data_IF_825453114523
#
_entry.id   IF_825453114523
#
_cell.length_a   1.000
_cell.length_b   1.000
_cell.length_c   1.000
_cell.angle_alpha   90.00
_cell.angle_beta   90.00
_cell.angle_gamma   90.00
#
_symmetry.space_group_name_H-M   'P 1'
#
loop_
_entity.id
_entity.type
_entity.pdbx_description
1 polymer ?
#
# COMPACT_ATOMS: atom_id res chain seq x y z
N UNK A 1 -11.76 4.94 21.10
CA UNK A 1 -12.34 4.93 20.13
C UNK A 1 -11.49 5.41 19.03
N UNK A 2 -10.92 5.57 17.71
CA UNK A 2 -10.39 6.56 16.99
C UNK A 2 -11.30 6.99 16.31
N UNK A 3 -12.35 8.46 16.48
CA UNK A 3 -12.83 8.96 15.02
C UNK A 3 -11.78 9.52 14.13
N UNK A 4 -11.16 9.08 12.97
CA UNK A 4 -10.30 9.77 11.58
C UNK A 4 -11.73 10.46 10.97
N UNK A 5 -11.69 11.66 11.39
CA UNK A 5 -12.57 12.21 10.17
C UNK A 5 -12.10 12.65 9.10
N UNK A 6 -12.41 11.93 7.86
CA UNK A 6 -12.43 11.78 6.43
C UNK A 6 -12.84 13.35 6.20
N UNK A 7 -12.27 14.33 6.25
CA UNK A 7 -13.13 15.56 5.49
C UNK A 7 -12.95 15.15 3.63
N UNK A 8 -14.11 15.59 3.17
CA UNK A 8 -14.44 15.53 1.28
C UNK A 8 -13.24 16.25 0.75
N UNK A 9 -12.85 16.24 0.00
CA UNK A 9 -11.32 16.63 -0.86
C UNK A 9 -11.93 18.04 -1.73
N UNK A 10 -11.61 19.11 -1.21
CA UNK A 10 -12.19 20.35 -1.90
C UNK A 10 -11.83 20.31 -3.13
N UNK A 11 -13.27 20.72 -3.91
CA UNK A 11 -13.19 21.13 -5.55
C UNK A 11 -12.49 21.90 -5.87
N UNK A 12 -11.36 21.87 -6.90
CA UNK A 12 -10.34 22.52 -7.55
C UNK A 12 -10.45 22.34 -8.63
N UNK A 13 -10.72 23.81 -9.42
CA UNK A 13 -10.33 23.57 -11.08
C UNK A 13 -11.22 23.03 -12.15
N UNK A 14 -12.26 24.15 -12.36
CA UNK A 14 -13.09 23.90 -13.57
C UNK A 14 -12.22 24.00 -14.90
N UNK A 15 -12.52 23.02 -16.06
CA UNK A 15 -11.38 23.21 -16.87
C UNK A 15 -12.48 22.89 -18.12
N UNK A 16 -12.45 23.58 -19.28
CA UNK A 16 -13.68 23.88 -20.41
C UNK A 16 -14.04 22.77 -21.40
N UNK A 17 -15.27 22.84 -21.81
CA UNK A 17 -16.57 22.00 -21.77
C UNK A 17 -15.45 21.86 -23.30
N UNK A 18 -15.96 20.39 -23.92
CA UNK A 18 -15.84 20.00 -25.07
C UNK A 18 -16.51 18.88 -25.74
N UNK A 19 -17.81 18.55 -26.43
CA UNK A 19 -18.44 17.90 -26.93
C UNK A 19 -19.46 16.55 -26.28
N UNK A 20 -20.17 15.89 -26.04
CA UNK A 20 -20.82 14.65 -25.91
C UNK A 20 -20.47 13.48 -26.64
N UNK A 21 -21.16 12.09 -25.97
CA UNK A 21 -22.10 11.59 -26.30
C UNK A 21 -22.95 11.15 -25.11
N UNK A 22 -24.14 11.47 -25.35
CA UNK A 22 -25.25 10.71 -24.36
C UNK A 22 -25.20 9.85 -22.96
N UNK A 23 -24.23 10.85 -22.07
CA UNK A 23 -23.73 10.31 -20.90
C UNK A 23 -25.31 10.11 -19.71
N UNK A 24 -25.69 8.53 -19.47
CA UNK A 24 -26.32 8.52 -18.80
C UNK A 24 -26.27 9.17 -17.42
N UNK A 25 -27.17 9.38 -16.70
CA UNK A 25 -26.61 10.44 -15.78
C UNK A 25 -26.18 9.61 -14.49
N UNK A 26 -25.27 10.47 -13.86
CA UNK A 26 -24.01 10.12 -13.13
C UNK A 26 -24.60 9.53 -11.87
N UNK A 27 -25.69 8.78 -11.64
CA UNK A 27 -26.63 8.61 -10.75
C UNK A 27 -27.64 7.41 -10.90
N UNK A 28 -27.29 6.27 -12.02
CA UNK A 28 -28.24 5.58 -11.68
C UNK A 28 -27.61 4.55 -10.89
N UNK A 29 -29.09 3.53 -10.54
CA UNK A 29 -28.74 2.92 -9.72
C UNK A 29 -28.39 1.45 -10.05
N UNK A 30 -27.53 0.90 -9.43
CA UNK A 30 -26.70 -0.71 -9.68
C UNK A 30 -26.35 -1.23 -8.30
N UNK A 31 -25.93 -2.52 -8.41
CA UNK A 31 -25.23 -3.74 -8.02
C UNK A 31 -24.03 -3.92 -8.45
N UNK A 32 -23.97 -3.76 -9.70
CA UNK A 32 -22.82 -4.59 -10.45
C UNK A 32 -22.11 -4.02 -11.38
N UNK A 33 -21.01 -4.09 -11.94
CA UNK A 33 -20.15 -2.79 -12.75
C UNK A 33 -21.21 -2.71 -14.05
N UNK A 34 -21.58 -4.35 -15.00
CA UNK A 34 -22.03 -4.13 -16.16
C UNK A 34 -23.38 -3.35 -16.21
N UNK A 35 -24.17 -3.26 -15.03
CA UNK A 35 -25.65 -2.56 -15.14
C UNK A 35 -24.82 -0.96 -15.95
N UNK A 36 -23.44 -0.67 -15.22
CA UNK A 36 -23.23 0.73 -15.68
C UNK A 36 -22.84 0.50 -16.81
N UNK A 37 -22.76 1.62 -17.97
CA UNK A 37 -22.33 1.58 -19.26
C UNK A 37 -20.95 1.76 -19.57
N UNK A 38 -20.73 1.69 -20.79
CA UNK A 38 -18.78 2.01 -20.73
C UNK A 38 -18.36 3.57 -20.22
N UNK A 39 -17.36 3.44 -19.54
CA UNK A 39 -17.00 4.42 -18.83
C UNK A 39 -17.13 5.09 -17.77
N UNK A 40 -18.28 3.47 -16.60
CA UNK A 40 -18.65 3.90 -15.81
C UNK A 40 -18.28 2.43 -15.15
N UNK A 41 -18.37 2.57 -13.38
CA UNK A 41 -18.18 1.11 -12.90
C UNK A 41 -19.26 1.48 -11.90
N UNK A 42 -19.85 0.24 -11.11
CA UNK A 42 -20.97 0.40 -9.85
C UNK A 42 -19.83 0.96 -9.16
N UNK A 43 -20.41 1.39 -8.01
CA UNK A 43 -20.09 2.11 -6.70
C UNK A 43 -21.15 1.18 -5.53
N UNK A 44 -20.48 0.09 -5.08
CA UNK A 44 -21.27 -1.06 -4.67
C UNK A 44 -21.48 -0.38 -2.90
N UNK A 45 -21.17 0.65 -2.57
CA UNK A 45 -21.28 1.25 -1.21
C UNK A 45 -22.40 2.54 -1.42
N UNK A 46 -22.31 3.24 -2.59
CA UNK A 46 -23.60 4.37 -2.81
C UNK A 46 -24.83 3.46 -3.75
N UNK A 47 -24.49 2.37 -4.03
CA UNK A 47 -25.27 1.72 -5.67
C UNK A 47 -25.74 2.19 -6.76
N UNK A 48 -24.83 3.11 -6.73
CA UNK A 48 -24.67 4.15 -7.76
C UNK A 48 -23.81 4.17 -9.17
N UNK A 49 -23.76 4.33 -10.41
CA UNK A 49 -22.71 4.00 -11.39
C UNK A 49 -21.96 5.84 -11.47
N UNK A 50 -20.87 5.17 -11.40
CA UNK A 50 -20.24 6.33 -11.42
C UNK A 50 -18.73 6.65 -12.37
N UNK A 51 -18.46 7.32 -12.33
CA UNK A 51 -17.38 7.58 -13.92
C UNK A 51 -16.11 6.54 -13.53
N UNK A 52 -15.73 6.10 -14.39
CA UNK A 52 -14.14 5.41 -14.58
C UNK A 52 -13.54 6.79 -14.10
N UNK A 53 -12.19 6.30 -13.08
CA UNK A 53 -11.14 7.39 -12.44
C UNK A 53 -9.64 7.18 -12.91
N UNK A 54 -8.80 8.18 -12.68
CA UNK A 54 -7.51 8.61 -13.60
C UNK A 54 -6.42 8.60 -12.61
N UNK A 55 -5.56 8.16 -12.90
CA UNK A 55 -4.21 8.10 -12.03
C UNK A 55 -4.56 9.18 -10.75
N UNK A 56 -3.97 8.89 -9.57
CA UNK A 56 -3.87 9.40 -8.33
C UNK A 56 -6.05 9.95 -7.68
N UNK A 57 -6.37 9.43 -8.32
CA UNK A 57 -7.60 10.06 -7.60
C UNK A 57 -8.49 8.70 -7.07
N UNK A 58 -8.96 9.32 -5.74
CA UNK A 58 -9.80 8.52 -4.87
C UNK A 58 -10.45 6.75 -5.52
N UNK A 59 -10.01 5.84 -5.03
CA UNK A 59 -10.88 4.42 -5.39
C UNK A 59 -11.09 3.63 -4.29
N UNK A 60 -12.23 2.49 -4.28
CA UNK A 60 -11.83 1.29 -3.41
C UNK A 60 -11.94 0.35 -3.92
N UNK A 61 -11.75 0.24 -5.54
CA UNK A 61 -11.62 -1.05 -6.24
C UNK A 61 -11.68 -0.73 -7.84
N UNK A 62 -10.28 -1.69 -8.33
CA UNK A 62 -9.93 -2.01 -9.81
C UNK A 62 -10.74 -1.18 -10.82
N UNK A 63 -12.03 -1.87 -10.76
CA UNK A 63 -13.28 -1.66 -11.14
C UNK A 63 -13.42 0.17 -11.62
N UNK A 64 -13.08 0.92 -10.62
CA UNK A 64 -13.72 1.96 -10.63
C UNK A 64 -12.50 3.25 -11.75
N UNK A 65 -11.20 2.26 -11.72
CA UNK A 65 -10.00 2.96 -12.34
C UNK A 65 -9.92 2.68 -14.06
N UNK A 66 -9.95 3.59 -14.71
CA UNK A 66 -9.39 3.66 -16.41
C UNK A 66 -8.50 1.80 -16.52
N UNK A 67 -8.87 1.67 -17.81
CA UNK A 67 -7.77 0.69 -18.40
C UNK A 67 -6.75 1.13 -18.20
N UNK A 68 -5.69 -0.03 -17.28
CA UNK A 68 -3.84 -0.30 -17.24
C UNK A 68 -4.09 0.51 -15.93
N UNK A 69 -4.47 0.88 -15.07
CA UNK A 69 -4.40 1.31 -14.04
C UNK A 69 -5.30 0.35 -12.66
N UNK A 70 -4.77 0.31 -11.27
CA UNK A 70 -5.55 -0.46 -10.62
C UNK A 70 -5.86 0.02 -9.37
N UNK A 71 -6.17 -0.26 -8.04
CA UNK A 71 -7.03 0.50 -6.99
C UNK A 71 -5.66 0.06 -6.22
N UNK A 72 -4.61 1.04 -5.67
CA UNK A 72 -3.61 0.34 -4.69
C UNK A 72 -3.91 1.71 -3.43
N UNK A 73 -3.77 1.41 -2.56
CA UNK A 73 -3.47 2.56 -1.26
C UNK A 73 -4.40 3.31 -1.31
N UNK A 74 -5.71 2.84 -1.82
CA UNK A 74 -6.68 3.69 -1.98
C UNK A 74 -6.62 4.88 -3.48
N UNK A 75 -5.93 4.74 -4.07
CA UNK A 75 -5.80 5.71 -5.29
C UNK A 75 -5.94 5.03 -6.34
N UNK A 76 -6.07 5.43 -7.50
CA UNK A 76 -5.48 4.88 -8.84
C UNK A 76 -4.33 4.93 -9.07
N UNK A 77 -3.90 3.74 -9.28
CA UNK A 77 -2.18 3.74 -9.84
C UNK A 77 -1.92 2.57 -11.09
N UNK A 78 -0.69 3.06 -11.68
CA UNK A 78 -0.26 2.20 -12.58
C UNK A 78 -0.30 0.62 -12.23
N UNK A 79 -0.83 -0.44 -13.15
CA UNK A 79 -0.35 -1.10 -12.46
C UNK A 79 0.97 -2.00 -12.81
N UNK A 80 1.04 -2.30 -12.00
CA UNK A 80 2.71 -2.97 -12.00
C UNK A 80 2.73 -4.97 -12.10
N UNK A 81 3.86 -4.94 -12.81
CA UNK A 81 3.62 -6.34 -13.13
C UNK A 81 4.11 -7.55 -12.79
N UNK A 82 3.43 -8.38 -12.40
CA UNK A 82 3.66 -9.57 -11.22
C UNK A 82 4.78 -9.53 -11.28
N UNK A 83 5.20 -10.29 -9.95
CA UNK A 83 6.59 -10.71 -9.93
C UNK A 83 7.59 -9.59 -9.63
N UNK A 84 7.01 -7.63 -9.71
CA UNK A 84 8.22 -7.02 -9.40
C UNK A 84 7.88 -6.47 -8.10
N UNK A 85 8.43 -5.45 -7.88
CA UNK A 85 8.43 -4.98 -6.26
C UNK A 85 7.02 -3.75 -6.70
N UNK A 86 6.90 -3.47 -5.54
CA UNK A 86 4.85 -3.42 -5.34
C UNK A 86 3.36 -4.21 -6.08
N UNK A 87 4.20 -5.01 -7.03
CA UNK A 87 2.90 -5.99 -7.25
C UNK A 87 2.16 -6.46 -6.31
N UNK A 88 1.02 -6.62 -6.71
CA UNK A 88 -0.09 -7.58 -5.43
C UNK A 88 0.69 -8.63 -5.72
N UNK A 89 0.32 -9.19 -4.82
CA UNK A 89 0.85 -10.57 -4.34
C UNK A 89 0.21 -11.29 -3.04
N UNK A 90 -0.11 -12.56 -2.88
CA UNK A 90 -0.79 -13.56 -2.21
C UNK A 90 -0.06 -14.47 -1.24
N UNK A 91 1.08 -14.74 -1.86
CA UNK A 91 2.01 -15.49 -0.96
C UNK A 91 3.80 -15.29 -1.85
N UNK A 92 4.56 -15.45 -1.35
CA UNK A 92 5.87 -15.10 -1.33
C UNK A 92 6.59 -16.04 -3.19
N UNK A 93 5.95 -16.64 -3.39
CA UNK A 93 6.43 -17.17 -4.57
C UNK A 93 5.31 -16.61 -5.81
N UNK A 94 4.86 -15.67 -5.46
CA UNK A 94 4.36 -14.42 -6.43
C UNK A 94 5.41 -13.40 -7.11
N UNK A 95 6.36 -13.24 -6.25
CA UNK A 95 7.26 -12.43 -5.91
C UNK A 95 8.63 -13.02 -6.47
N UNK A 96 9.65 -11.58 -6.64
CA UNK A 96 10.48 -12.36 -7.41
C UNK A 96 11.62 -12.76 -6.69
N UNK A 97 12.45 -13.01 -7.34
CA UNK A 97 13.89 -13.27 -6.26
C UNK A 97 14.33 -12.35 -5.20
N UNK A 98 14.90 -12.93 -4.15
CA UNK A 98 14.98 -11.40 -2.70
C UNK A 98 14.31 -11.20 -2.09
N UNK A 99 12.68 -11.01 -3.15
CA UNK A 99 11.49 -10.37 -2.34
C UNK A 99 10.53 -11.33 -1.72
N UNK A 100 9.78 -10.63 -0.74
CA UNK A 100 8.67 -11.30 0.37
C UNK A 100 7.49 -10.69 -0.15
N UNK A 101 5.81 -11.27 0.04
CA UNK A 101 4.77 -10.77 0.08
C UNK A 101 4.59 -10.29 1.41
N UNK A 102 4.23 -8.88 1.79
CA UNK A 102 3.98 -8.25 2.66
C UNK A 102 2.78 -7.20 2.76
N UNK A 103 2.47 -6.84 3.83
CA UNK A 103 1.78 -5.76 3.66
C UNK A 103 2.16 -4.63 3.60
N UNK A 104 1.96 -3.66 2.80
CA UNK A 104 2.43 -2.28 2.72
C UNK A 104 0.84 -0.99 2.81
N UNK A 105 0.95 -0.34 3.90
CA UNK A 105 -0.68 0.47 4.04
C UNK A 105 -2.21 -0.25 3.80
N UNK A 106 -1.87 -1.41 4.60
CA UNK A 106 -2.92 -2.82 4.51
C UNK A 106 -3.52 -3.54 2.96
N UNK A 107 -2.31 -3.47 2.34
CA UNK A 107 -1.90 -3.98 1.11
C UNK A 107 -1.20 -4.70 0.47
N UNK A 108 -1.19 -6.08 0.39
CA UNK A 108 -0.21 -7.24 0.38
C UNK A 108 0.39 -6.81 -1.09
N UNK A 109 1.56 -6.50 -1.18
CA UNK A 109 2.66 -6.20 -2.09
C UNK A 109 3.77 -7.15 -1.95
N UNK A 110 4.59 -7.25 -3.15
CA UNK A 110 5.95 -7.84 -3.45
C UNK A 110 7.01 -6.81 -3.00
N UNK A 111 7.17 -7.02 -2.00
CA UNK A 111 8.64 -5.98 -1.29
C UNK A 111 9.78 -6.87 -1.42
N UNK A 112 11.02 -5.87 -1.56
CA UNK A 112 12.33 -6.85 -1.11
C UNK A 112 12.87 -7.06 -0.11
N UNK A 113 13.34 -8.60 0.45
CA UNK A 113 13.98 -8.73 1.83
C UNK A 113 14.97 -7.56 2.03
N UNK A 114 15.19 -7.57 3.17
CA UNK A 114 16.14 -6.66 3.92
C UNK A 114 17.28 -7.30 4.05
N UNK A 115 18.36 -6.56 3.58
CA UNK A 115 19.88 -6.78 2.92
C UNK A 115 20.74 -6.31 4.37
N UNK A 116 22.26 -6.79 4.45
CA UNK A 116 23.41 -6.61 5.53
C UNK A 116 22.93 -5.28 6.28
N UNK A 117 22.80 -5.07 7.24
CA UNK A 117 22.73 -4.26 8.65
C UNK A 117 21.32 -3.47 8.26
N UNK A 118 20.11 -3.47 7.26
CA UNK A 118 19.31 -2.98 7.40
C UNK A 118 18.54 -2.92 8.72
N UNK A 119 17.30 -2.51 8.78
CA UNK A 119 16.58 -2.51 10.02
C UNK A 119 15.22 -3.57 10.27
N UNK A 120 15.58 -4.53 11.30
CA UNK A 120 14.70 -5.85 10.75
C UNK A 120 13.43 -5.97 12.08
N UNK A 121 13.14 -4.97 12.95
CA UNK A 121 12.50 -4.46 13.97
C UNK A 121 11.44 -5.23 13.58
N UNK A 122 10.58 -5.99 14.13
CA UNK A 122 9.42 -6.18 14.33
C UNK A 122 8.87 -5.69 15.90
N UNK A 123 7.65 -4.98 15.99
CA UNK A 123 7.17 -4.84 17.12
C UNK A 123 6.67 -6.12 17.31
N UNK A 124 6.42 -6.75 18.57
CA UNK A 124 5.58 -7.26 19.34
C UNK A 124 3.91 -7.90 18.93
N UNK A 125 3.79 -6.49 18.80
CA UNK A 125 2.32 -6.68 17.97
C UNK A 125 1.63 -5.15 17.91
N UNK A 126 0.06 -4.90 17.72
CA UNK A 126 -0.46 -3.89 17.00
C UNK A 126 -0.64 -3.54 15.78
N UNK A 127 -0.99 -2.16 15.37
CA UNK A 127 -1.62 -2.00 14.28
C UNK A 127 -0.86 -1.60 13.24
N UNK A 128 0.15 -0.81 13.89
CA UNK A 128 1.49 -0.37 13.00
C UNK A 128 2.05 -1.35 12.17
N UNK A 129 2.39 -2.95 12.69
CA UNK A 129 2.98 -3.99 12.32
C UNK A 129 1.62 -4.56 11.21
N UNK A 130 0.27 -4.60 11.42
CA UNK A 130 -0.68 -5.09 10.65
C UNK A 130 -0.85 -4.74 9.58
N UNK A 131 -0.57 -3.20 9.73
CA UNK A 131 -0.65 -2.44 8.27
C UNK A 131 0.36 -1.77 7.12
N UNK A 132 2.03 -2.26 8.10
CA UNK A 132 3.05 -2.00 7.62
C UNK A 132 3.80 -3.56 7.78
N UNK A 133 3.82 -4.54 7.40
CA UNK A 133 4.89 -5.12 7.60
C UNK A 133 6.66 -5.08 6.43
N UNK A 134 6.86 -5.58 7.15
CA UNK A 134 8.81 -5.35 7.00
C UNK A 134 8.69 -6.85 6.36
N UNK A 135 9.88 -7.29 5.02
CA UNK A 135 10.05 -8.32 4.71
C UNK A 135 11.13 -9.13 5.67
N UNK A 136 11.50 -10.26 5.86
CA UNK A 136 12.53 -10.96 6.80
C UNK A 136 13.90 -10.84 6.27
N UNK A 137 15.12 -10.54 6.71
CA UNK A 137 16.02 -10.60 5.78
C UNK A 137 16.31 -11.80 4.47
N UNK A 138 17.22 -11.08 3.67
CA UNK A 138 17.41 -11.84 2.74
C UNK A 138 18.18 -13.40 3.00
N UNK A 139 18.94 -14.00 1.92
CA UNK A 139 18.61 -15.45 2.17
C UNK A 139 20.15 -15.33 2.77
N UNK A 140 20.50 -16.41 4.42
CA UNK A 140 21.98 -16.38 4.91
C UNK A 140 22.07 -15.47 6.12
N UNK A 141 21.25 -14.14 6.04
CA UNK A 141 21.02 -13.49 7.44
C UNK A 141 19.67 -13.84 8.56
N UNK A 142 20.55 -13.16 9.19
CA UNK A 142 19.23 -13.30 10.35
C UNK A 142 19.50 -11.87 11.15
N UNK A 143 17.99 -11.73 11.58
CA UNK A 143 17.75 -10.10 11.98
C UNK A 143 18.25 -10.15 13.81
N UNK A 144 19.15 -9.57 14.18
CA UNK A 144 20.00 -9.65 15.43
C UNK A 144 20.22 -8.42 15.82
N UNK A 145 20.05 -8.36 17.31
CA UNK A 145 20.25 -7.06 18.00
C UNK A 145 22.09 -6.36 17.54
N UNK A 146 22.07 -5.28 17.32
CA UNK A 146 23.08 -5.31 17.02
C UNK A 146 23.90 -4.44 17.96
N UNK A 147 24.66 -4.89 18.82
CA UNK A 147 25.25 -4.42 20.09
C UNK A 147 25.71 -3.40 19.62
N UNK A 148 25.22 -1.97 19.81
CA UNK A 148 26.36 -0.78 20.10
C UNK A 148 26.96 -0.79 20.95
N UNK A 149 28.47 -0.72 20.67
CA UNK A 149 29.59 -0.18 21.02
C UNK A 149 29.05 0.14 22.76
N UNK A 150 28.70 0.00 23.98
CA UNK A 150 28.74 1.06 25.04
C UNK A 150 29.59 2.16 24.96
N UNK A 151 29.11 3.07 24.15
CA UNK A 151 29.53 4.57 24.18
C UNK A 151 29.62 4.78 25.34
N UNK A 152 30.62 4.77 26.23
CA UNK A 152 31.28 4.91 27.77
C UNK A 152 30.60 6.54 27.55
N UNK A 153 30.12 6.64 28.88
CA UNK A 153 29.24 7.53 29.74
C UNK A 153 29.92 9.29 29.26
N UNK A 154 28.58 9.16 28.48
CA UNK A 154 28.18 10.87 28.69
C UNK A 154 26.97 11.42 28.66
N UNK A 155 26.32 12.24 29.31
CA UNK A 155 24.91 12.61 29.31
C UNK A 155 23.93 11.59 29.53
N UNK A 156 23.37 11.44 30.70
CA UNK A 156 22.08 11.25 30.87
C UNK A 156 20.34 11.32 29.50
N UNK A 157 20.72 11.34 28.94
CA UNK A 157 19.55 12.28 28.13
C UNK A 157 18.33 10.92 28.03
N UNK A 158 17.55 10.82 28.76
CA UNK A 158 16.56 9.70 28.37
C UNK A 158 16.13 9.45 26.98
N UNK A 159 16.81 8.73 26.11
CA UNK A 159 17.09 7.82 25.04
C UNK A 159 16.60 6.57 25.80
N UNK A 160 15.10 6.16 25.40
CA UNK A 160 14.60 4.92 25.58
C UNK A 160 15.61 4.04 24.70
N UNK A 161 16.21 2.96 25.10
CA UNK A 161 17.64 1.89 24.75
C UNK A 161 17.26 1.78 23.21
N UNK A 162 17.17 2.06 22.10
CA UNK A 162 16.56 1.91 21.09
C UNK A 162 17.98 0.98 20.53
N UNK A 163 17.65 -0.40 20.90
CA UNK A 163 17.69 -1.44 20.33
C UNK A 163 18.13 -2.13 19.12
N UNK A 164 18.74 -1.73 18.20
CA UNK A 164 19.08 -1.52 17.16
C UNK A 164 19.06 -3.05 16.46
N UNK A 165 18.15 -3.83 16.13
CA UNK A 165 17.66 -4.64 15.08
C UNK A 165 18.08 -4.64 13.40
N UNK A 166 19.22 -5.62 13.44
CA UNK A 166 19.93 -5.40 11.89
C UNK A 166 19.90 -6.52 11.35
N UNK A 167 20.00 -7.12 9.89
CA UNK A 167 20.16 -7.92 9.49
C UNK A 167 22.11 -8.49 9.42
N UNK A 168 22.09 -9.51 9.48
CA UNK A 168 23.61 -10.05 10.04
C UNK A 168 23.91 -11.17 9.59
N UNK A 169 25.10 -11.75 9.39
CA UNK A 169 25.80 -12.55 8.64
C UNK A 169 25.71 -13.71 10.55
N UNK A 170 25.32 -14.99 9.98
CA UNK A 170 25.00 -15.80 11.89
C UNK A 170 27.16 -16.09 11.81
N UNK A 171 27.09 -15.77 13.20
CA UNK A 171 28.27 -15.94 13.59
C UNK A 171 28.21 -17.86 13.78
N UNK A 172 29.00 -18.46 13.38
CA UNK A 172 28.95 -19.82 13.17
C UNK A 172 29.87 -20.34 14.68
#
# INVERSE_FOLDING_TARGET
MLNMPHSPPKEGAKALRQSTPVAKPVTAACDHDRACGRGFSCDRHFGLCVPLRGEGHYCRRDAQCVRGLSCMFGKCHRRIPDGQEGARCKVDRDCGASMCCARHHGEQVCKRRLTLDESCYVPDGGLAFSINQICPCDEGLLCRESSGKLQREREFIYQPERTSWTCQVPNL
#
